data_IF_730882592286
#
_entry.id   IF_730882592286
#
_cell.length_a   1.000
_cell.length_b   1.000
_cell.length_c   1.000
_cell.angle_alpha   90.00
_cell.angle_beta   90.00
_cell.angle_gamma   90.00
#
_symmetry.space_group_name_H-M   'P 1'
#
loop_
_entity.id
_entity.type
_entity.pdbx_description
1 polymer ?
#
# COMPACT_ATOMS: atom_id res chain seq x y z
N UNK A 1 -13.37 -3.18 9.20
CA UNK A 1 -14.69 -1.74 8.46
C UNK A 1 -15.64 -1.87 9.25
N UNK A 2 -15.91 -2.54 10.28
CA UNK A 2 -17.65 -1.86 10.97
C UNK A 2 -17.33 -0.58 11.66
N UNK A 3 -15.81 -0.99 12.60
CA UNK A 3 -15.41 0.45 13.68
C UNK A 3 -15.41 1.64 12.63
N UNK A 4 -14.94 1.91 11.85
CA UNK A 4 -14.67 2.91 10.41
C UNK A 4 -16.02 3.83 9.90
N UNK A 5 -17.16 2.63 9.37
CA UNK A 5 -18.23 2.59 9.20
C UNK A 5 -19.53 3.58 10.38
N UNK A 6 -19.48 2.89 11.17
CA UNK A 6 -19.44 3.20 12.74
C UNK A 6 -19.05 5.04 12.66
N UNK A 7 -17.95 5.28 12.56
CA UNK A 7 -17.70 6.27 12.80
C UNK A 7 -18.00 7.63 11.57
N UNK A 8 -18.35 7.20 10.42
CA UNK A 8 -19.14 7.44 9.56
C UNK A 8 -18.02 7.52 8.36
N UNK A 9 -16.91 6.72 8.22
CA UNK A 9 -16.07 7.01 6.75
C UNK A 9 -16.49 5.34 6.18
N UNK A 10 -16.56 5.75 4.88
CA UNK A 10 -16.71 4.93 3.61
C UNK A 10 -15.41 4.34 3.79
N UNK A 11 -15.00 2.73 4.16
CA UNK A 11 -14.08 2.07 4.31
C UNK A 11 -13.89 0.78 3.34
N UNK A 12 -12.74 0.99 2.50
CA UNK A 12 -12.35 0.65 0.98
C UNK A 12 -11.00 -0.14 1.32
N UNK A 13 -11.28 -1.74 1.45
CA UNK A 13 -9.97 -2.44 1.03
C UNK A 13 -9.91 -3.36 0.27
N UNK A 14 -9.49 -2.88 -1.02
CA UNK A 14 -9.36 -3.74 -2.21
C UNK A 14 -8.29 -5.06 -1.64
N UNK A 15 -8.11 -6.29 -2.23
CA UNK A 15 -7.04 -6.85 -2.48
C UNK A 15 -6.25 -6.29 -3.62
N UNK A 16 -4.73 -6.55 -3.22
CA UNK A 16 -3.93 -6.03 -3.66
C UNK A 16 -3.46 -7.13 -4.88
N UNK A 17 -3.12 -6.81 -6.31
CA UNK A 17 -3.46 -7.72 -7.63
C UNK A 17 -1.80 -9.02 -7.01
N UNK A 18 -2.26 -9.80 -7.51
CA UNK A 18 -1.77 -11.79 -6.87
C UNK A 18 -2.27 -11.81 -5.63
N UNK A 19 -3.15 -11.24 -4.81
CA UNK A 19 -3.53 -11.43 -3.43
C UNK A 19 -5.64 -12.04 -3.86
N UNK A 20 -5.99 -12.76 -2.79
CA UNK A 20 -7.35 -12.79 -2.61
C UNK A 20 -7.94 -12.95 -3.55
N UNK A 21 -9.12 -12.22 -4.29
CA UNK A 21 -9.91 -12.43 -5.31
C UNK A 21 -9.44 -11.29 -6.09
N UNK A 22 -7.84 -10.70 -6.23
CA UNK A 22 -8.05 -9.67 -7.51
C UNK A 22 -6.90 -10.98 -8.15
N UNK A 23 -6.95 -10.30 -9.70
CA UNK A 23 -6.46 -11.53 -10.47
C UNK A 23 -4.25 -11.56 -10.25
N UNK A 24 -4.12 -13.10 -10.25
CA UNK A 24 -2.80 -13.30 -10.09
C UNK A 24 -2.12 -12.98 -11.56
N UNK A 25 -0.45 -12.21 -11.29
CA UNK A 25 0.07 -11.79 -12.44
C UNK A 25 0.56 -13.43 -12.68
N UNK A 26 1.18 -13.35 -14.26
CA UNK A 26 2.43 -14.67 -14.58
C UNK A 26 3.18 -14.74 -13.76
N UNK A 27 3.65 -16.18 -12.99
CA UNK A 27 5.20 -16.18 -12.53
C UNK A 27 6.53 -15.35 -12.75
N UNK A 28 6.47 -14.85 -14.13
CA UNK A 28 7.47 -14.76 -14.81
C UNK A 28 7.43 -12.84 -14.94
N UNK A 29 6.23 -12.35 -14.77
CA UNK A 29 5.82 -10.91 -14.70
C UNK A 29 6.12 -10.60 -13.09
N UNK A 30 6.98 -9.72 -12.66
CA UNK A 30 7.62 -9.14 -11.52
C UNK A 30 6.83 -8.09 -11.20
N UNK A 31 5.75 -7.67 -10.01
CA UNK A 31 4.78 -6.79 -9.55
C UNK A 31 5.80 -5.95 -8.64
N UNK A 32 6.15 -4.40 -9.54
CA UNK A 32 6.85 -3.72 -8.52
C UNK A 32 5.90 -2.65 -7.60
N UNK A 33 6.48 -2.15 -6.63
CA UNK A 33 5.85 -1.22 -5.71
C UNK A 33 4.87 -0.05 -6.42
N UNK A 34 5.58 0.47 -7.54
CA UNK A 34 4.57 1.45 -8.65
C UNK A 34 3.35 1.07 -8.92
N UNK A 35 3.33 -0.68 -9.28
CA UNK A 35 2.24 -1.43 -9.75
C UNK A 35 0.73 -1.18 -8.65
N UNK A 36 1.20 -1.34 -7.65
CA UNK A 36 0.43 -1.51 -6.60
C UNK A 36 0.12 0.34 -6.39
N UNK A 37 1.04 1.60 -6.40
CA UNK A 37 0.34 3.08 -6.25
C UNK A 37 -0.66 3.12 -7.37
N UNK A 38 -0.60 2.66 -8.87
CA UNK A 38 -1.23 2.67 -9.36
C UNK A 38 -2.34 2.26 -9.53
N UNK A 39 -2.41 0.91 -8.71
CA UNK A 39 -4.03 0.58 -8.47
C UNK A 39 -4.70 0.98 -7.18
N UNK A 40 -4.14 1.28 -6.27
CA UNK A 40 -4.61 2.45 -5.56
C UNK A 40 -5.33 3.45 -6.48
N UNK A 41 -4.69 4.25 -7.09
CA UNK A 41 -4.88 5.36 -8.23
C UNK A 41 -6.85 4.96 -9.35
N UNK A 42 -6.25 4.12 -9.20
CA UNK A 42 -7.34 3.25 -10.68
C UNK A 42 -8.78 2.70 -9.93
N UNK A 43 -8.93 2.23 -8.52
CA UNK A 43 -9.87 1.85 -7.68
C UNK A 43 -10.20 3.50 -6.86
N UNK A 44 -9.84 4.15 -6.78
CA UNK A 44 -10.64 5.47 -6.11
C UNK A 44 -10.74 6.18 -7.64
N UNK A 45 -10.98 6.06 -8.76
CA UNK A 45 -11.34 6.55 -10.03
C UNK A 45 -12.68 5.49 -10.19
N UNK A 46 -12.54 4.19 -10.44
CA UNK A 46 -13.39 3.09 -10.65
C UNK A 46 -14.50 3.61 -9.40
N UNK A 47 -14.40 4.05 -8.39
CA UNK A 47 -15.17 4.39 -7.11
C UNK A 47 -15.68 5.72 -7.20
N UNK A 48 -14.97 6.65 -7.96
CA UNK A 48 -15.66 8.13 -8.04
C UNK A 48 -15.41 8.81 -6.53
N UNK A 49 -14.14 8.47 -5.97
CA UNK A 49 -13.44 8.51 -4.89
C UNK A 49 -12.15 9.86 -5.53
N UNK A 50 -12.35 10.88 -4.78
CA UNK A 50 -11.76 12.00 -4.84
C UNK A 50 -10.40 12.16 -4.50
N UNK A 51 -10.96 11.96 -2.87
CA UNK A 51 -9.52 11.93 -1.52
C UNK A 51 -9.62 10.75 -1.29
N UNK A 52 -8.64 10.21 -0.21
CA UNK A 52 -8.86 9.48 0.56
C UNK A 52 -8.16 9.35 1.73
N UNK A 53 -8.37 9.03 3.03
CA UNK A 53 -6.88 8.37 3.82
C UNK A 53 -6.50 7.28 3.58
N UNK A 54 -4.98 7.13 3.44
CA UNK A 54 -4.37 5.59 2.76
C UNK A 54 -4.02 5.17 4.05
N UNK A 55 -4.62 4.04 4.55
CA UNK A 55 -4.15 3.41 5.85
C UNK A 55 -3.02 1.60 5.29
N UNK A 56 -1.99 1.59 6.23
CA UNK A 56 -1.30 0.58 5.56
C UNK A 56 -0.38 0.08 6.84
N UNK A 57 -0.36 -1.15 6.34
CA UNK A 57 0.11 -2.45 6.97
C UNK A 57 1.25 -3.20 6.51
N UNK A 58 2.34 -3.52 7.19
CA UNK A 58 3.72 -4.03 6.36
C UNK A 58 3.80 -3.77 5.05
N UNK A 59 4.10 -4.70 3.73
CA UNK A 59 4.32 -4.12 2.71
C UNK A 59 3.63 -3.30 1.66
N UNK A 60 2.16 -2.95 2.66
CA UNK A 60 1.41 -1.68 2.70
C UNK A 60 2.06 -0.74 2.25
N UNK A 61 2.71 -0.26 3.19
CA UNK A 61 3.37 1.01 4.01
C UNK A 61 4.14 1.88 2.59
N UNK A 62 4.91 0.97 2.20
CA UNK A 62 5.65 1.69 0.86
C UNK A 62 4.79 1.89 0.05
N UNK A 63 4.02 1.51 -1.00
CA UNK A 63 3.23 1.91 -1.73
C UNK A 63 2.17 3.19 -1.31
N UNK A 64 1.50 3.34 0.33
CA UNK A 64 1.49 4.22 0.85
C UNK A 64 1.49 5.30 0.74
N UNK A 65 3.54 5.45 1.09
CA UNK A 65 3.51 6.51 0.98
C UNK A 65 4.27 7.08 -0.72
N UNK A 66 4.87 5.84 -1.18
CA UNK A 66 4.80 7.14 -2.51
C UNK A 66 3.39 7.41 -3.11
N UNK A 67 1.96 6.84 -3.12
CA UNK A 67 0.97 7.31 -3.81
C UNK A 67 1.11 8.74 -3.07
N UNK A 68 0.66 9.04 -1.54
CA UNK A 68 0.83 10.28 -1.15
C UNK A 68 2.33 11.21 -1.80
N UNK A 69 3.04 10.90 -1.86
CA UNK A 69 3.90 12.01 -2.69
C UNK A 69 3.69 12.02 -3.79
N UNK A 70 3.06 10.97 -4.59
CA UNK A 70 3.13 11.31 -6.25
C UNK A 70 1.51 11.48 -6.28
N UNK A 71 0.53 11.87 -5.51
CA UNK A 71 -0.75 11.75 -5.57
C UNK A 71 -1.08 12.79 -4.59
N UNK A 72 -0.76 13.80 -4.26
CA UNK A 72 -0.76 14.65 -2.96
C UNK A 72 -2.61 15.00 -3.30
N UNK A 73 -3.22 15.80 -4.80
CA UNK A 73 -4.30 15.78 -4.52
C UNK A 73 -5.12 14.76 -4.61
N UNK A 74 -5.16 13.49 -4.00
CA UNK A 74 -5.81 12.59 -4.05
C UNK A 74 -6.01 11.78 -2.35
N UNK A 75 -5.02 12.75 -1.57
CA UNK A 75 -4.35 12.10 -0.27
C UNK A 75 -5.10 13.07 0.64
N UNK A 76 -5.57 12.74 1.57
CA UNK A 76 -6.15 13.41 2.64
C UNK A 76 -4.87 13.44 4.01
N UNK A 77 -4.63 11.70 3.72
CA UNK A 77 -3.07 11.72 5.00
C UNK A 77 -3.11 10.37 5.20
N UNK A 78 -1.71 9.16 5.85
CA UNK A 78 -1.27 8.39 5.73
C UNK A 78 -1.35 8.12 7.01
N UNK A 79 -1.66 6.82 7.38
CA UNK A 79 -1.33 6.10 8.65
C UNK A 79 -0.63 4.85 8.07
N UNK A 80 0.20 4.72 8.95
CA UNK A 80 0.73 3.19 8.77
C UNK A 80 1.39 2.14 9.89
N UNK A 81 1.10 1.65 10.03
CA UNK A 81 1.48 0.38 11.22
C UNK A 81 2.57 -0.22 10.53
N UNK A 82 3.88 -0.38 11.52
CA UNK A 82 5.40 -1.36 11.65
C UNK A 82 6.43 -0.64 10.67
N UNK A 83 6.38 0.05 9.75
CA UNK A 83 7.25 0.90 9.27
C UNK A 83 6.96 2.84 8.93
N UNK A 84 8.07 3.54 10.19
CA UNK A 84 8.26 4.65 9.59
C UNK A 84 8.60 5.31 8.20
N UNK A 85 8.01 6.26 7.58
CA UNK A 85 8.73 6.99 6.64
C UNK A 85 10.10 7.15 6.66
N UNK A 86 10.92 6.18 5.98
CA UNK A 86 12.58 6.66 5.97
C UNK A 86 12.87 7.75 4.70
N UNK A 87 12.53 8.93 5.29
CA UNK A 87 12.92 9.89 4.00
C UNK A 87 14.68 9.28 3.79
N UNK A 88 14.95 9.59 2.66
CA UNK A 88 16.31 8.75 2.23
C UNK A 88 17.23 9.00 2.88
N UNK A 89 17.64 8.00 3.47
CA UNK A 89 18.29 7.98 4.51
C UNK A 89 19.96 8.14 3.94
N UNK A 90 20.16 9.26 4.65
CA UNK A 90 22.04 10.09 3.68
C UNK A 90 22.88 8.22 4.36
N UNK A 91 23.95 8.22 3.30
CA UNK A 91 25.02 7.46 3.45
C UNK A 91 25.35 6.53 4.60
N UNK A 92 25.34 7.19 5.80
CA UNK A 92 25.80 6.84 7.25
C UNK A 92 24.84 6.51 8.07
N UNK A 93 23.68 5.43 7.80
CA UNK A 93 22.64 5.01 8.86
C UNK A 93 23.03 3.31 8.28
N UNK A 94 23.19 2.94 9.87
CA UNK A 94 23.38 1.19 9.91
C UNK A 94 21.77 0.81 8.92
N UNK A 95 21.65 0.30 7.43
CA UNK A 95 20.71 -0.75 7.92
C UNK A 95 20.52 -2.01 8.60
N UNK A 96 19.69 -1.38 9.59
CA UNK A 96 19.61 -2.46 10.15
C UNK A 96 19.83 -3.83 9.47
N UNK A 97 20.00 -4.73 9.19
CA UNK A 97 20.52 -5.64 8.58
C UNK A 97 19.11 -6.63 8.52
N UNK A 98 18.03 -6.16 8.32
CA UNK A 98 16.59 -6.65 7.45
C UNK A 98 17.45 -8.29 6.73
N UNK A 99 17.67 -9.10 7.85
CA UNK A 99 17.93 -10.37 7.00
C UNK A 99 16.12 -10.92 6.41
N UNK A 100 16.09 -9.60 5.10
CA UNK A 100 15.41 -10.40 3.86
C UNK A 100 16.14 -11.53 3.71
N UNK A 101 16.45 -12.46 3.14
CA UNK A 101 17.01 -13.24 2.33
C UNK A 101 16.09 -13.10 1.05
N UNK A 102 16.81 -12.58 0.27
CA UNK A 102 15.92 -12.11 -1.04
C UNK A 102 16.35 -12.53 -2.02
N UNK A 103 16.31 -14.41 -1.94
CA UNK A 103 16.39 -15.33 -2.77
C UNK A 103 15.37 -15.28 -3.62
N UNK A 104 14.94 -14.30 -4.14
CA UNK A 104 14.22 -14.45 -5.85
C UNK A 104 12.99 -15.58 -5.85
N UNK A 105 12.08 -15.92 -4.44
CA UNK A 105 11.38 -17.42 -4.90
C UNK A 105 10.13 -16.60 -3.78
N UNK A 106 8.85 -16.60 -4.00
CA UNK A 106 7.69 -16.33 -2.99
C UNK A 106 7.45 -15.21 -2.00
N UNK A 107 6.82 -14.27 -1.99
CA UNK A 107 6.30 -13.66 -0.59
C UNK A 107 4.69 -14.05 -0.73
N UNK A 108 4.52 -14.57 -0.08
CA UNK A 108 3.24 -15.16 0.04
C UNK A 108 3.27 -14.96 1.77
N UNK A 109 2.18 -13.75 2.23
CA UNK A 109 1.09 -13.13 3.14
C UNK A 109 1.85 -12.05 3.52
N UNK A 110 0.51 -11.66 3.89
CA UNK A 110 -0.22 -10.44 5.10
C UNK A 110 0.27 -8.92 4.24
N UNK A 111 -1.09 -7.78 4.09
CA UNK A 111 -1.76 -8.17 4.44
C UNK A 111 -2.59 -6.44 3.64
N UNK A 112 -3.46 -6.22 3.73
CA UNK A 112 -4.92 -5.27 3.22
C UNK A 112 -4.05 -3.74 3.20
N UNK A 113 -4.19 -3.12 2.26
CA UNK A 113 -4.31 -1.87 2.14
C UNK A 113 -5.85 -1.26 2.17
N UNK A 114 -5.59 -0.52 3.02
CA UNK A 114 -7.00 0.17 3.91
C UNK A 114 -7.31 1.70 3.58
N UNK A 115 -8.04 2.07 2.01
CA UNK A 115 -8.07 3.64 1.72
C UNK A 115 -9.46 3.79 2.52
N UNK A 116 -9.55 4.67 3.17
CA UNK A 116 -11.00 5.43 4.42
C UNK A 116 -11.09 6.87 3.52
N UNK A 117 -12.81 6.50 3.15
CA UNK A 117 -13.13 8.02 2.76
C UNK A 117 -14.02 8.45 3.88
#
# INVERSE_FOLDING_TARGET
MLAAAAAGYRAIAPDCRGYGLSSQPPEHEGVSWFDHVADVLTVLDALSVPMAFVVAKDFGVIPAYHFALRHPERTRGVASWASPLAPALGPSTPCLKASTSCDGRYVRALHTQLLVC
#
